data_IF_996361185835
#
_entry.id   IF_996361185835
#
_cell.length_a   1.000
_cell.length_b   1.000
_cell.length_c   1.000
_cell.angle_alpha   90.00
_cell.angle_beta   90.00
_cell.angle_gamma   90.00
#
_symmetry.space_group_name_H-M   'P 1'
#
loop_
_entity.id
_entity.type
_entity.pdbx_description
1 polymer ?
#
# COMPACT_ATOMS: atom_id res chain seq x y z
N UNK A 1 17.95 4.23 2.39
CA UNK A 1 16.55 4.19 1.31
C UNK A 1 15.69 3.00 1.84
N UNK A 2 14.45 2.77 2.00
CA UNK A 2 14.00 1.65 1.77
C UNK A 2 12.49 1.64 0.96
N UNK A 3 12.65 0.76 -0.05
CA UNK A 3 11.48 1.04 -0.94
C UNK A 3 10.30 0.23 -0.62
N UNK A 4 9.10 0.90 -0.79
CA UNK A 4 7.70 0.21 -0.59
C UNK A 4 6.79 0.15 -1.59
N UNK A 5 6.99 -0.59 -2.70
CA UNK A 5 6.41 -1.05 -4.04
C UNK A 5 5.30 -1.63 -4.24
N UNK A 6 4.53 -1.45 -5.45
CA UNK A 6 3.50 -2.94 -5.72
C UNK A 6 2.57 -3.02 -5.01
N UNK A 7 2.07 -3.87 -4.65
CA UNK A 7 0.43 -3.76 -4.28
C UNK A 7 0.95 -4.70 -2.24
N UNK A 8 0.34 -4.00 -1.34
CA UNK A 8 0.42 -4.07 0.06
C UNK A 8 -0.37 -5.67 0.70
N UNK A 9 0.69 -6.25 0.45
CA UNK A 9 -0.25 -8.55 1.32
C UNK A 9 0.60 -8.49 1.82
N UNK A 10 0.22 -9.26 3.21
CA UNK A 10 0.55 -9.99 3.66
C UNK A 10 0.55 -11.30 3.59
N UNK A 11 1.23 -11.75 2.52
CA UNK A 11 1.03 -13.03 1.79
C UNK A 11 2.24 -12.96 1.18
N UNK A 12 3.08 -14.42 1.13
CA UNK A 12 3.91 -15.08 -0.10
C UNK A 12 3.36 -14.71 -1.49
N UNK A 13 4.32 -13.67 -2.36
CA UNK A 13 3.94 -13.94 -3.53
C UNK A 13 4.86 -14.74 -4.32
N UNK A 14 4.08 -16.06 -5.23
CA UNK A 14 4.70 -16.60 -5.78
C UNK A 14 4.41 -16.40 -7.19
N UNK A 15 5.51 -16.98 -8.26
CA UNK A 15 5.49 -16.84 -9.63
C UNK A 15 6.54 -16.73 -10.36
N UNK A 16 6.70 -16.78 -11.65
CA UNK A 16 8.13 -16.96 -12.31
C UNK A 16 8.75 -15.89 -11.62
N UNK A 17 10.19 -15.64 -11.36
CA UNK A 17 10.67 -14.70 -11.19
C UNK A 17 10.79 -14.31 -9.24
N UNK A 18 9.70 -14.67 -9.08
CA UNK A 18 9.68 -14.50 -7.46
C UNK A 18 10.20 -15.64 -6.62
N UNK A 19 11.24 -15.02 -5.39
CA UNK A 19 11.06 -16.10 -4.60
C UNK A 19 10.73 -16.57 -3.19
N UNK A 20 9.42 -16.49 -3.39
CA UNK A 20 7.78 -16.64 -2.88
C UNK A 20 8.07 -15.32 -1.53
N UNK A 21 8.08 -14.29 -1.39
CA UNK A 21 8.39 -13.14 -0.54
C UNK A 21 7.29 -12.53 -0.27
N UNK A 22 7.19 -12.13 1.02
CA UNK A 22 6.16 -11.20 1.49
C UNK A 22 6.24 -9.87 1.88
N UNK A 23 5.98 -8.60 1.27
CA UNK A 23 6.22 -7.49 1.29
C UNK A 23 6.20 -7.22 2.86
N UNK A 24 5.16 -7.43 3.55
CA UNK A 24 5.20 -7.15 5.39
C UNK A 24 6.66 -7.66 5.93
N UNK A 25 6.79 -9.04 5.67
CA UNK A 25 8.23 -9.76 6.21
C UNK A 25 8.99 -8.89 5.90
N UNK A 26 9.25 -8.90 4.59
CA UNK A 26 10.26 -7.64 3.89
C UNK A 26 10.88 -6.43 4.38
N UNK A 27 9.33 -5.47 5.08
CA UNK A 27 9.40 -4.27 5.01
C UNK A 27 10.39 -4.40 6.64
N UNK A 28 9.75 -5.24 7.51
CA UNK A 28 10.24 -5.56 9.05
C UNK A 28 11.54 -5.89 8.74
N UNK A 29 11.93 -6.89 7.80
CA UNK A 29 13.43 -7.00 8.02
C UNK A 29 14.44 -6.11 7.55
N UNK A 30 13.59 -5.02 7.01
CA UNK A 30 14.71 -3.99 6.15
C UNK A 30 14.65 -3.10 7.66
N UNK A 31 13.36 -2.70 8.27
CA UNK A 31 13.81 -2.08 9.50
C UNK A 31 14.35 -2.63 10.40
N UNK A 32 14.40 -3.62 10.75
CA UNK A 32 15.18 -4.72 11.53
C UNK A 32 16.71 -4.12 11.39
N UNK A 33 16.95 -4.19 9.78
CA UNK A 33 18.24 -4.29 9.58
C UNK A 33 18.82 -3.01 10.08
N UNK A 34 17.99 -1.96 10.08
CA UNK A 34 18.18 -0.59 9.99
C UNK A 34 18.53 0.07 11.66
N UNK A 35 18.11 -0.75 12.43
CA UNK A 35 17.58 -0.97 14.06
C UNK A 35 19.41 -1.27 14.12
N UNK A 36 20.06 -1.87 13.43
CA UNK A 36 20.87 -2.83 14.49
C UNK A 36 22.42 -2.41 13.58
N UNK A 37 22.28 -1.01 12.76
CA UNK A 37 23.49 -0.53 12.15
C UNK A 37 23.19 1.27 13.05
N UNK A 38 24.12 1.66 13.73
CA UNK A 38 23.88 3.10 14.89
C UNK A 38 24.44 4.21 13.58
N UNK A 39 24.95 3.62 12.95
CA UNK A 39 25.28 4.83 11.62
C UNK A 39 24.13 5.57 10.53
N UNK A 40 23.36 4.67 10.47
CA UNK A 40 21.90 5.10 10.20
C UNK A 40 20.90 6.28 10.72
N UNK A 41 21.28 7.46 10.39
CA UNK A 41 20.72 8.57 10.66
C UNK A 41 19.46 8.97 10.72
N UNK A 42 18.87 8.70 9.16
CA UNK A 42 17.72 9.08 8.75
C UNK A 42 16.89 7.79 8.04
N UNK A 43 15.82 7.79 8.04
CA UNK A 43 15.24 6.56 6.74
C UNK A 43 14.55 7.51 5.81
N UNK A 44 14.43 7.10 4.59
CA UNK A 44 13.58 7.75 3.21
C UNK A 44 13.14 6.50 3.16
N UNK A 45 11.93 6.41 3.48
CA UNK A 45 10.57 5.51 2.51
C UNK A 45 10.17 6.06 1.06
N UNK A 46 10.64 5.28 0.09
CA UNK A 46 10.07 5.65 -1.43
C UNK A 46 9.65 4.92 -1.61
N UNK A 47 8.18 5.39 -2.00
CA UNK A 47 7.01 4.79 -2.34
C UNK A 47 6.59 4.72 -3.89
N UNK A 48 6.00 3.77 -4.21
CA UNK A 48 5.50 3.49 -5.34
C UNK A 48 4.27 2.59 -5.58
N UNK A 49 3.19 2.89 -4.79
CA UNK A 49 2.24 1.90 -4.41
C UNK A 49 1.06 2.21 -4.91
N UNK A 50 -0.15 1.55 -5.37
CA UNK A 50 -1.46 1.79 -4.79
C UNK A 50 -2.24 1.65 -4.07
N UNK A 51 -1.14 0.99 -2.77
CA UNK A 51 -1.68 0.50 -1.80
C UNK A 51 -1.89 -1.24 -1.78
N UNK A 52 -2.92 -1.42 -1.19
CA UNK A 52 -3.22 -3.00 -0.72
C UNK A 52 -4.13 -3.04 0.27
N UNK A 53 -4.20 -4.65 1.20
CA UNK A 53 -4.79 -4.93 2.06
C UNK A 53 -4.78 -4.06 2.84
N UNK A 54 -6.19 -3.53 3.94
CA UNK A 54 -6.01 -2.84 4.61
C UNK A 54 -5.27 -3.44 6.16
N UNK A 55 -5.17 -4.63 5.93
CA UNK A 55 -4.65 -5.19 7.21
C UNK A 55 -3.07 -5.16 6.97
N UNK A 56 -2.74 -5.48 5.66
CA UNK A 56 -0.98 -5.46 5.50
C UNK A 56 -0.47 -3.60 5.30
N UNK A 57 -1.27 -2.93 5.31
CA UNK A 57 -0.66 -1.44 5.80
C UNK A 57 -1.12 -0.74 6.95
N UNK A 58 -1.90 -1.23 7.47
CA UNK A 58 -2.28 -1.43 8.72
C UNK A 58 -1.20 -1.76 9.56
N UNK A 59 -0.50 -2.80 9.60
CA UNK A 59 0.45 -3.76 10.47
C UNK A 59 1.95 -3.17 9.65
N UNK A 60 2.48 -2.71 8.32
CA UNK A 60 3.52 -2.06 7.91
C UNK A 60 3.70 -0.56 8.80
N UNK A 61 2.15 0.12 8.76
CA UNK A 61 2.55 1.60 9.79
C UNK A 61 2.88 0.52 11.04
N UNK A 62 2.60 -0.35 11.76
CA UNK A 62 2.58 -0.55 13.25
C UNK A 62 3.80 -0.41 13.63
N UNK A 63 4.41 -1.69 12.39
CA UNK A 63 5.93 -1.88 12.31
C UNK A 63 6.97 -0.46 11.94
N UNK A 64 6.37 0.41 11.43
CA UNK A 64 7.16 1.68 11.47
C UNK A 64 6.42 2.47 12.30
N UNK A 65 5.85 2.35 13.52
CA UNK A 65 5.72 3.30 14.50
C UNK A 65 6.35 2.49 15.38
N UNK A 66 6.63 1.17 16.17
CA UNK A 66 7.53 0.48 16.82
C UNK A 66 9.04 0.51 16.57
N UNK A 67 9.14 0.48 15.76
CA UNK A 67 10.62 1.44 14.61
C UNK A 67 10.60 2.81 15.63
N UNK A 68 9.97 3.43 15.23
CA UNK A 68 10.31 4.90 15.65
C UNK A 68 10.61 5.00 17.32
N UNK A 69 10.09 3.87 17.99
CA UNK A 69 9.61 3.91 19.16
C UNK A 69 11.18 3.63 19.99
N UNK A 70 11.50 2.88 19.35
CA UNK A 70 13.25 2.13 19.68
C UNK A 70 14.27 3.16 18.86
N UNK A 71 14.26 3.70 17.96
CA UNK A 71 14.89 4.00 17.05
C UNK A 71 14.71 6.30 16.79
N UNK A 72 14.60 6.91 17.52
CA UNK A 72 13.78 8.02 17.04
C UNK A 72 15.07 8.91 15.60
N UNK A 73 14.81 8.13 14.96
CA UNK A 73 15.71 9.29 13.47
C UNK A 73 14.81 9.66 12.53
N UNK A 74 14.82 10.47 12.26
CA UNK A 74 14.06 11.32 10.70
C UNK A 74 13.38 10.50 9.90
N UNK A 75 12.15 10.04 9.80
CA UNK A 75 11.60 9.06 8.97
C UNK A 75 10.99 10.46 7.78
N UNK A 76 11.29 10.09 6.43
CA UNK A 76 10.89 11.34 5.14
C UNK A 76 10.23 9.97 4.08
N UNK A 77 8.99 10.33 4.17
CA UNK A 77 8.13 9.29 2.59
C UNK A 77 8.72 10.16 1.29
N UNK A 78 9.06 9.60 0.58
CA UNK A 78 9.11 10.31 -1.00
C UNK A 78 7.97 9.52 -1.89
N UNK A 79 7.26 9.79 -2.37
CA UNK A 79 6.40 9.58 -3.11
C UNK A 79 6.40 9.57 -4.90
N UNK A 80 6.98 7.82 -5.83
CA UNK A 80 7.59 8.30 -6.56
C UNK A 80 6.07 8.70 -7.58
N UNK A 81 5.59 7.46 -8.60
CA UNK A 81 4.79 7.45 -9.35
C UNK A 81 3.32 7.26 -8.65
N UNK A 82 3.02 6.61 -7.73
CA UNK A 82 1.93 6.43 -7.27
C UNK A 82 2.20 6.55 -5.50
N UNK A 83 0.92 6.62 -4.74
CA UNK A 83 1.34 6.81 -2.95
C UNK A 83 -0.17 7.01 -3.04
N UNK A 84 -0.75 6.25 -2.78
CA UNK A 84 -2.44 6.14 -2.97
C UNK A 84 -2.82 4.81 -2.28
N UNK A 85 -4.14 5.16 -1.42
CA UNK A 85 -4.42 4.30 -0.55
C UNK A 85 -3.88 3.60 0.48
N UNK A 86 -3.17 2.70 0.52
CA UNK A 86 -2.11 1.67 1.96
C UNK A 86 -0.93 2.46 1.34
N UNK A 87 -0.20 2.95 0.14
CA UNK A 87 0.74 3.73 0.41
C UNK A 87 0.98 5.09 1.13
N UNK A 88 -0.84 5.87 1.09
CA UNK A 88 -0.46 6.86 1.25
C UNK A 88 -0.74 7.16 2.91
N UNK A 89 -1.41 6.21 3.48
CA UNK A 89 -1.36 5.77 4.78
C UNK A 89 -0.17 5.44 5.74
N UNK A 90 0.63 4.71 4.94
CA UNK A 90 2.42 4.27 5.17
C UNK A 90 2.56 5.71 5.60
N UNK A 91 3.03 6.69 3.98
CA UNK A 91 3.30 7.99 4.50
C UNK A 91 3.17 8.46 5.57
N UNK A 92 1.91 8.83 5.77
CA UNK A 92 1.28 9.60 7.17
C UNK A 92 2.18 8.92 8.24
N UNK A 93 2.83 7.61 8.35
CA UNK A 93 3.98 7.65 9.16
C UNK A 93 4.94 8.66 9.09
N UNK A 94 5.47 9.17 8.12
CA UNK A 94 6.47 9.33 8.54
C UNK A 94 6.41 11.25 8.77
N UNK A 95 7.48 11.90 9.28
CA UNK A 95 7.95 13.14 9.89
C UNK A 95 7.76 14.33 8.88
N UNK A 96 7.79 14.05 7.14
CA UNK A 96 7.99 14.60 6.53
C UNK A 96 7.49 13.81 5.10
N UNK A 97 6.76 14.33 4.56
CA UNK A 97 6.18 13.87 3.17
C UNK A 97 6.42 14.38 1.69
N UNK A 98 7.55 14.14 0.78
CA UNK A 98 7.91 14.35 -0.61
C UNK A 98 6.78 14.04 -1.71
N UNK A 99 6.56 14.20 -2.56
CA UNK A 99 6.11 13.98 -3.60
C UNK A 99 5.90 14.68 -4.66
N UNK A 100 7.00 14.10 -6.15
CA UNK A 100 6.78 14.55 -7.06
C UNK A 100 5.68 15.41 -7.56
N UNK A 101 5.75 16.50 -8.88
CA UNK A 101 4.80 17.31 -9.21
C UNK A 101 3.55 16.40 -9.92
N UNK A 102 4.06 15.25 -10.68
CA UNK A 102 3.19 14.30 -11.50
C UNK A 102 2.62 12.83 -10.68
N UNK A 103 3.55 12.84 -9.29
CA UNK A 103 2.57 11.41 -8.75
C UNK A 103 1.43 12.02 -7.86
N UNK A 104 0.80 10.41 -8.45
CA UNK A 104 -0.50 10.25 -7.80
C UNK A 104 -0.72 10.05 -6.23
N UNK A 105 -1.46 11.34 -5.58
CA UNK A 105 -1.62 10.73 -4.02
C UNK A 105 -2.96 10.86 -3.51
N UNK A 106 -3.21 10.05 -2.55
CA UNK A 106 -4.46 10.45 -1.82
C UNK A 106 -5.32 8.82 -1.84
N UNK A 107 -6.52 8.77 -2.40
CA UNK A 107 -7.07 7.31 -2.72
C UNK A 107 -7.68 7.40 -1.34
N UNK A 108 -7.80 8.14 -0.54
CA UNK A 108 -8.20 7.72 1.42
C UNK A 108 -9.74 7.49 0.65
N UNK A 109 -9.62 5.41 1.05
CA UNK A 109 -11.13 5.06 0.80
C UNK A 109 -10.80 3.74 0.98
N UNK A 110 -12.01 2.97 0.85
CA UNK A 110 -11.44 1.51 1.24
C UNK A 110 -12.75 0.38 0.10
N UNK A 111 -12.22 -0.12 -0.04
CA UNK A 111 -13.16 -1.53 -1.15
C UNK A 111 -13.06 -2.72 -1.00
N UNK A 112 -14.30 -3.39 -1.39
CA UNK A 112 -14.22 -4.88 -0.91
C UNK A 112 -14.94 -5.08 -2.49
N UNK A 113 -14.46 -5.84 -3.52
CA UNK A 113 -14.87 -6.41 -4.74
C UNK A 113 -15.77 -7.78 -4.38
N UNK A 114 -16.82 -8.16 -4.85
CA UNK A 114 -17.60 -8.63 -4.43
C UNK A 114 -17.94 -9.11 -5.76
N UNK A 115 -18.41 -10.33 -6.25
CA UNK A 115 -18.85 -10.90 -7.60
C UNK A 115 -19.84 -11.63 -7.77
N UNK A 116 -20.80 -11.59 -8.47
CA UNK A 116 -22.21 -12.58 -8.21
C UNK A 116 -21.90 -13.21 -9.72
N UNK A 117 -21.64 -14.37 -9.35
CA UNK A 117 -21.32 -15.53 -10.61
C UNK A 117 -22.75 -16.61 -10.43
N UNK A 118 -23.68 -16.52 -9.56
CA UNK A 118 -25.20 -17.18 -9.88
C UNK A 118 -25.65 -17.92 -11.16
N UNK A 119 -25.65 -16.70 -12.21
CA UNK A 119 -26.24 -16.81 -12.99
C UNK A 119 -25.35 -17.47 -14.23
N UNK A 120 -24.13 -16.95 -14.54
CA UNK A 120 -22.91 -17.84 -15.02
C UNK A 120 -23.17 -19.25 -14.67
N UNK A 121 -23.31 -19.36 -13.18
CA UNK A 121 -22.87 -21.20 -13.15
C UNK A 121 -24.21 -21.81 -13.54
N UNK A 122 -25.66 -21.09 -13.06
CA UNK A 122 -27.10 -21.37 -13.74
C UNK A 122 -26.60 -21.83 -15.62
N UNK A 123 -26.06 -21.24 -16.03
CA UNK A 123 -25.50 -21.68 -17.72
C UNK A 123 -25.04 -22.88 -17.80
N UNK A 124 -24.19 -23.10 -16.66
CA UNK A 124 -23.25 -24.08 -17.15
C UNK A 124 -23.92 -25.94 -16.33
N UNK A 125 -25.98 -25.40 -15.95
CA UNK A 125 -26.31 -26.39 -15.03
C UNK A 125 -25.58 -26.71 -13.54
N UNK A 126 -24.23 -25.83 -13.12
CA UNK A 126 -24.09 -25.52 -11.92
C UNK A 126 -24.88 -24.91 -10.75
N UNK A 127 -25.51 -26.07 -9.92
CA UNK A 127 -25.89 -25.19 -8.48
C UNK A 127 -25.46 -25.41 -7.41
N UNK A 128 -24.77 -24.67 -6.54
CA UNK A 128 -24.34 -24.58 -5.41
C UNK A 128 -25.35 -24.73 -4.22
N UNK A 129 -25.21 -25.94 -3.43
CA UNK A 129 -25.95 -26.04 -2.26
C UNK A 129 -25.22 -26.01 -1.20
N UNK A 130 -24.97 -25.14 -0.24
CA UNK A 130 -24.37 -24.60 0.57
C UNK A 130 -24.72 -25.55 2.04
N UNK A 131 -24.19 -26.19 2.61
CA UNK A 131 -24.35 -26.91 3.85
C UNK A 131 -23.88 -26.27 4.68
N UNK A 132 -24.58 -25.32 5.89
CA UNK A 132 -23.74 -24.26 6.40
C UNK A 132 -24.15 -24.26 7.75
N UNK A 133 -23.41 -24.29 9.30
CA UNK A 133 -23.96 -23.97 10.41
C UNK A 133 -23.58 -22.27 10.80
N UNK A 134 -24.55 -21.08 11.18
CA UNK A 134 -24.36 -19.99 11.40
C UNK A 134 -24.93 -19.16 9.67
N UNK A 135 -25.71 -18.61 9.98
CA UNK A 135 -26.63 -17.87 8.67
C UNK A 135 -25.35 -17.15 7.61
N UNK A 136 -24.65 -16.34 8.42
CA UNK A 136 -24.01 -15.45 7.45
C UNK A 136 -22.24 -15.67 7.40
N UNK A 137 -22.20 -17.16 7.60
CA UNK A 137 -20.98 -17.83 7.63
C UNK A 137 -20.54 -17.43 5.90
N UNK A 138 -21.43 -17.69 4.85
CA UNK A 138 -21.05 -17.54 3.11
C UNK A 138 -21.50 -16.01 3.00
N UNK A 139 -21.01 -15.14 3.80
CA UNK A 139 -21.34 -14.08 3.22
C UNK A 139 -19.98 -13.33 2.28
N UNK A 140 -20.91 -12.31 1.09
CA UNK A 140 -20.21 -12.19 -0.50
C UNK A 140 -19.80 -13.41 -0.74
N UNK A 141 -20.49 -14.76 -0.59
CA UNK A 141 -20.16 -15.66 -1.78
C UNK A 141 -20.73 -15.36 -2.84
N UNK A 142 -19.72 -15.33 -4.35
CA UNK A 142 -19.75 -15.11 -5.16
C UNK A 142 -20.85 -16.52 -6.13
N UNK A 143 -21.32 -17.17 -5.17
CA UNK A 143 -22.10 -18.57 -6.12
C UNK A 143 -23.72 -18.16 -5.76
N UNK A 144 -24.22 -17.06 -4.93
CA UNK A 144 -25.53 -16.49 -4.87
C UNK A 144 -25.68 -14.96 -5.31
N UNK A 145 -27.23 -14.81 -5.14
CA UNK A 145 -26.60 -13.35 -4.85
C UNK A 145 -27.19 -12.79 -3.37
N UNK A 146 -26.32 -11.82 -3.03
CA UNK A 146 -26.17 -11.43 -2.04
C UNK A 146 -27.24 -10.26 -0.99
N UNK A 147 -27.83 -10.92 0.01
CA UNK A 147 -28.98 -9.96 0.56
C UNK A 147 -28.77 -8.28 1.10
N UNK A 148 -29.89 -7.94 1.41
CA UNK A 148 -29.32 -6.57 1.27
C UNK A 148 -28.60 -6.24 2.70
N UNK A 149 -29.17 -7.25 3.71
CA UNK A 149 -28.57 -7.16 5.22
C UNK A 149 -27.07 -7.55 5.28
N UNK A 150 -26.38 -8.51 4.40
CA UNK A 150 -25.61 -9.04 4.41
C UNK A 150 -24.40 -7.49 3.36
N UNK A 151 -24.70 -6.85 2.67
CA UNK A 151 -24.60 -5.86 2.20
C UNK A 151 -24.31 -4.70 3.21
N UNK A 152 -25.07 -4.43 3.93
CA UNK A 152 -25.59 -3.22 4.86
C UNK A 152 -24.24 -3.51 5.85
N UNK A 153 -23.63 -4.71 6.21
CA UNK A 153 -23.01 -5.59 7.26
C UNK A 153 -21.49 -4.88 7.03
N UNK A 154 -21.61 -5.31 5.24
CA UNK A 154 -20.00 -5.47 4.95
C UNK A 154 -19.87 -3.57 4.53
N UNK A 155 -20.78 -3.27 4.47
CA UNK A 155 -20.50 -1.61 4.06
C UNK A 155 -20.12 -0.92 5.63
N UNK A 156 -20.94 -1.32 6.39
CA UNK A 156 -20.74 -0.64 7.57
C UNK A 156 -19.24 -1.08 8.62
N UNK A 157 -18.43 -2.12 8.11
CA UNK A 157 -17.21 -2.42 8.20
C UNK A 157 -16.01 -2.01 7.22
N UNK A 158 -16.62 -1.37 5.64
CA UNK A 158 -15.69 -0.32 5.23
C UNK A 158 -15.59 0.75 5.64
N UNK A 159 -17.20 1.39 6.11
CA UNK A 159 -17.05 2.77 6.91
C UNK A 159 -16.45 2.75 8.09
N UNK A 160 -16.40 1.88 8.94
CA UNK A 160 -15.26 1.91 10.14
C UNK A 160 -14.01 1.89 9.32
N UNK A 161 -13.71 1.31 8.70
CA UNK A 161 -12.10 0.89 7.87
C UNK A 161 -11.55 2.27 7.57
N UNK A 162 -13.06 2.78 6.82
CA UNK A 162 -12.27 4.01 6.47
C UNK A 162 -12.30 5.64 7.27
N UNK A 163 -13.36 5.44 8.02
CA UNK A 163 -13.34 6.45 9.20
C UNK A 163 -12.01 6.18 10.22
N UNK A 164 -11.25 5.01 10.23
CA UNK A 164 -9.95 4.74 10.56
C UNK A 164 -8.66 5.62 10.07
N UNK A 165 -8.67 5.42 8.40
CA UNK A 165 -7.59 5.76 7.53
C UNK A 165 -8.18 6.99 7.64
N UNK A 166 -9.23 7.91 7.64
CA UNK A 166 -9.23 9.36 7.64
C UNK A 166 -8.76 9.84 8.89
N UNK A 167 -8.93 8.94 10.69
CA UNK A 167 -8.53 9.55 11.58
C UNK A 167 -7.03 9.73 11.80
N UNK A 168 -6.37 8.34 10.77
CA UNK A 168 -4.71 8.54 11.01
C UNK A 168 -4.46 9.51 10.10
N UNK A 169 -4.54 10.19 9.08
CA UNK A 169 -4.66 11.22 8.20
C UNK A 169 -4.13 12.32 9.10
N UNK A 170 -5.59 12.61 9.92
CA UNK A 170 -6.37 13.99 10.39
C UNK A 170 -5.09 14.46 11.60
N UNK A 171 -4.75 12.73 12.48
CA UNK A 171 -3.93 13.02 13.22
C UNK A 171 -2.64 12.98 12.54
N UNK A 172 -1.66 12.60 11.35
CA UNK A 172 -0.62 13.33 10.89
C UNK A 172 -0.59 14.41 10.28
N UNK A 173 -1.65 15.17 9.78
CA UNK A 173 -1.66 16.32 8.97
C UNK A 173 -3.02 17.00 9.18
N UNK A 174 -2.17 17.97 10.40
CA UNK A 174 -3.22 18.76 11.23
C UNK A 174 -3.73 20.11 10.15
N UNK A 175 -3.27 20.31 9.34
CA UNK A 175 -3.06 21.04 8.65
C UNK A 175 -4.37 20.64 7.47
N UNK A 176 -5.14 19.73 7.19
CA UNK A 176 -5.54 18.80 6.19
C UNK A 176 -7.16 19.39 6.77
N UNK A 177 -7.94 19.61 5.89
CA UNK A 177 -9.50 20.20 5.60
C UNK A 177 -10.18 18.94 6.28
N UNK A 178 -10.76 19.02 7.53
CA UNK A 178 -11.62 17.79 7.76
C UNK A 178 -13.10 17.47 7.15
N UNK A 179 -13.71 18.67 6.17
CA UNK A 179 -14.42 18.41 5.45
C UNK A 179 -14.80 18.70 4.17
N UNK A 180 -13.57 18.39 3.83
CA UNK A 180 -13.08 18.42 2.20
C UNK A 180 -13.27 17.38 1.59
N UNK A 181 -13.69 17.34 -0.29
CA UNK A 181 -14.10 16.46 -0.64
C UNK A 181 -13.35 15.07 -1.08
N UNK A 182 -11.90 15.32 -1.18
CA UNK A 182 -11.36 14.35 -0.95
C UNK A 182 -10.83 13.25 -0.31
N UNK A 183 -11.56 13.05 0.83
CA UNK A 183 -12.51 11.86 1.77
C UNK A 183 -12.93 10.97 0.81
N UNK A 184 -13.72 10.95 -0.28
CA UNK A 184 -14.73 10.42 -0.98
C UNK A 184 -13.65 8.72 -1.54
N UNK A 185 -11.95 8.83 -1.63
CA UNK A 185 -11.39 8.15 -2.68
C UNK A 185 -10.85 8.44 -3.31
N UNK A 186 -11.11 9.73 -3.73
CA UNK A 186 -10.31 10.18 -5.37
C UNK A 186 -8.71 10.63 -4.69
N UNK A 187 -8.11 10.48 -6.05
CA UNK A 187 -6.65 10.90 -6.42
C UNK A 187 -6.33 12.31 -6.37
N UNK A 188 -5.10 12.79 -6.51
CA UNK A 188 -4.93 14.36 -6.75
C UNK A 188 -3.51 14.17 -7.35
N UNK A 189 -2.73 15.29 -8.59
CA UNK A 189 -1.32 14.95 -8.47
C UNK A 189 -0.43 15.48 -7.09
N UNK A 190 0.36 15.05 -6.92
CA UNK A 190 1.90 15.69 -5.65
C UNK A 190 1.81 17.19 -5.51
N UNK A 191 1.51 17.75 -6.87
CA UNK A 191 0.97 19.76 -7.08
C UNK A 191 -0.17 20.03 -5.81
N UNK A 192 -1.56 19.20 -6.44
CA UNK A 192 -2.88 19.36 -5.81
C UNK A 192 -2.25 18.99 -4.16
N UNK A 193 -2.20 17.66 -4.24
CA UNK A 193 -2.05 17.41 -2.52
C UNK A 193 -1.19 18.12 -1.68
N UNK A 194 0.01 18.95 -2.27
CA UNK A 194 0.63 20.13 -1.60
C UNK A 194 -0.39 21.24 -1.08
N UNK A 195 -0.57 21.68 -2.25
CA UNK A 195 -2.36 22.65 -2.03
C UNK A 195 -2.92 22.85 -0.74
N UNK A 196 -3.36 21.03 -0.73
CA UNK A 196 -4.57 20.80 0.15
C UNK A 196 -3.68 20.31 1.85
N UNK A 197 -2.74 20.00 1.79
CA UNK A 197 -1.66 20.14 2.54
C UNK A 197 -1.25 18.85 3.28
N UNK A 198 -2.00 17.44 2.10
CA UNK A 198 -1.77 16.06 2.29
C UNK A 198 -0.70 16.05 2.21
N UNK A 199 0.80 16.92 1.64
CA UNK A 199 2.06 16.31 2.26
C UNK A 199 2.77 17.80 2.24
N UNK A 200 4.04 17.92 2.56
CA UNK A 200 4.93 18.79 2.99
C UNK A 200 5.68 19.71 1.97
N UNK A 201 6.26 18.81 0.93
CA UNK A 201 6.97 19.23 -0.24
C UNK A 201 6.63 18.47 -1.71
N UNK A 202 6.54 19.17 -2.97
CA UNK A 202 7.08 19.24 -4.16
C UNK A 202 8.51 18.66 -4.44
N UNK A 203 8.80 17.80 -4.89
CA UNK A 203 9.90 17.42 -5.39
C UNK A 203 10.50 15.83 -5.32
N UNK A 204 11.32 15.85 -5.75
CA UNK A 204 11.79 14.18 -6.06
C UNK A 204 12.83 13.68 -5.00
N UNK A 205 13.42 12.90 -5.47
CA UNK A 205 14.05 11.77 -4.47
C UNK A 205 15.30 12.86 -3.48
N UNK A 206 16.14 13.22 -4.28
CA UNK A 206 16.89 13.97 -4.09
C UNK A 206 16.63 14.95 -2.80
N UNK A 207 15.70 15.88 -3.04
CA UNK A 207 14.90 16.52 -1.89
C UNK A 207 14.95 15.69 -1.20
N UNK A 208 13.91 14.97 -1.37
CA UNK A 208 13.93 14.27 0.13
C UNK A 208 14.76 13.30 0.66
N UNK A 209 16.22 13.49 0.14
CA UNK A 209 17.28 13.22 0.67
C UNK A 209 17.46 14.11 1.58
N UNK A 210 17.63 15.28 0.85
CA UNK A 210 17.69 16.48 1.54
C UNK A 210 17.13 16.92 2.62
N UNK A 211 16.19 16.49 2.80
CA UNK A 211 15.23 16.82 3.86
C UNK A 211 15.50 16.32 4.84
N UNK A 212 16.00 14.57 4.81
CA UNK A 212 15.87 13.42 5.97
C UNK A 212 17.08 13.98 6.53
N UNK A 213 18.66 14.60 5.44
CA UNK A 213 19.71 14.65 6.12
C UNK A 213 19.61 16.28 6.60
N UNK A 214 18.80 16.98 6.87
CA UNK A 214 18.81 18.17 7.22
C UNK A 214 18.25 18.08 8.41
N UNK A 215 16.74 17.35 8.47
CA UNK A 215 16.30 17.05 9.83
C UNK A 215 17.22 15.91 10.69
N UNK A 216 18.22 15.07 10.13
CA UNK A 216 19.03 14.32 10.99
C UNK A 216 20.19 15.16 11.89
N UNK A 217 20.03 16.43 11.11
CA UNK A 217 21.17 17.34 11.43
C UNK A 217 23.12 16.66 11.18
N UNK A 218 22.58 15.91 10.12
CA UNK A 218 24.08 15.47 9.40
C UNK A 218 24.91 15.92 8.65
N UNK A 219 25.23 16.04 7.82
CA UNK A 219 26.93 16.58 6.70
C UNK A 219 25.49 16.41 5.37
N UNK A 220 25.77 17.34 4.40
CA UNK A 220 25.11 17.16 3.40
C UNK A 220 25.81 16.25 2.31
N UNK A 221 27.16 15.40 2.38
CA UNK A 221 28.09 14.52 1.86
C UNK A 221 27.74 12.85 2.28
N UNK A 222 26.57 13.44 3.67
CA UNK A 222 26.08 11.60 4.40
C UNK A 222 26.00 10.86 3.18
N UNK A 223 26.23 9.32 3.39
CA UNK A 223 26.23 8.66 2.28
C UNK A 223 24.99 7.72 2.45
N UNK A 224 24.08 7.52 1.35
CA UNK A 224 22.89 7.25 1.40
C UNK A 224 23.25 5.88 0.74
N UNK A 225 22.46 4.81 1.51
CA UNK A 225 22.01 3.62 1.35
C UNK A 225 21.07 3.08 1.32
N UNK A 226 21.28 2.25 -0.29
CA UNK A 226 19.69 1.10 -0.28
C UNK A 226 19.55 0.19 0.51
N UNK A 227 18.82 -0.68 1.37
CA UNK A 227 18.14 -1.85 1.60
C UNK A 227 17.86 -2.47 0.86
N UNK A 228 18.70 -3.85 0.26
CA UNK A 228 18.38 -4.68 -1.00
C UNK A 228 18.85 -6.00 -0.18
N UNK A 229 18.09 -6.80 -0.72
CA UNK A 229 18.01 -8.45 -0.20
C UNK A 229 19.22 -8.92 -1.28
N UNK A 230 19.63 -8.35 -2.09
CA UNK A 230 20.54 -9.08 -3.30
C UNK A 230 21.87 -8.43 -2.94
N UNK A 231 22.64 -8.97 -3.78
CA UNK A 231 23.78 -8.43 -4.03
C UNK A 231 23.49 -7.57 -5.43
N UNK A 232 22.63 -7.27 -5.92
CA UNK A 232 22.81 -6.24 -7.13
C UNK A 232 22.88 -4.47 -6.59
N UNK A 233 23.94 -4.19 -7.16
CA UNK A 233 24.72 -2.87 -6.61
C UNK A 233 23.62 -1.54 -7.19
N UNK A 234 22.53 -0.83 -6.60
CA UNK A 234 22.30 0.20 -6.90
C UNK A 234 23.33 1.49 -7.39
N UNK A 235 23.16 2.21 -8.38
CA UNK A 235 23.88 3.11 -8.82
C UNK A 235 23.48 4.65 -8.27
N UNK A 236 22.25 4.44 -8.34
CA UNK A 236 21.38 6.02 -8.32
C UNK A 236 20.68 5.37 -7.17
N UNK A 237 19.98 6.94 -6.39
CA UNK A 237 18.79 6.62 -6.02
C UNK A 237 17.21 6.06 -6.93
N UNK A 238 17.54 6.26 -7.69
CA UNK A 238 16.66 5.92 -8.52
C UNK A 238 16.12 4.52 -9.15
N UNK A 239 17.31 3.97 -8.48
CA UNK A 239 17.51 2.44 -9.36
C UNK A 239 16.47 1.23 -8.36
N UNK A 240 15.46 0.54 -9.00
CA UNK A 240 14.34 -0.66 -8.61
C UNK A 240 15.22 -1.41 -7.81
N UNK A 241 14.38 -1.41 -6.60
CA UNK A 241 15.13 -3.02 -5.92
C UNK A 241 14.32 -4.14 -6.82
N UNK A 242 15.49 -5.13 -7.27
CA UNK A 242 15.29 -6.23 -8.01
C UNK A 242 14.42 -7.18 -7.53
N UNK A 243 13.85 -7.20 -5.57
CA UNK A 243 13.06 -8.09 -5.30
C UNK A 243 11.66 -7.84 -4.59
N UNK A 244 11.52 -6.56 -5.79
CA UNK A 244 9.97 -6.71 -5.53
C UNK A 244 9.06 -7.44 -6.11
N UNK A 245 8.46 -8.51 -5.59
CA UNK A 245 7.57 -10.12 -5.54
C UNK A 245 6.97 -9.07 -6.75
N UNK A 246 6.72 -10.16 -7.74
CA UNK A 246 6.30 -9.71 -9.00
C UNK A 246 4.72 -11.23 -8.94
N UNK A 247 3.82 -10.11 -9.07
CA UNK A 247 2.73 -11.22 -9.59
C UNK A 247 2.21 -11.69 -10.99
N UNK A 248 3.38 -12.15 -11.60
CA UNK A 248 3.11 -12.25 -12.71
C UNK A 248 2.84 -13.70 -13.04
N UNK A 249 1.54 -13.82 -13.23
CA UNK A 249 1.13 -15.34 -13.79
C UNK A 249 1.16 -15.48 -15.53
N UNK A 250 1.87 -16.38 -15.38
CA UNK A 250 1.81 -16.78 -17.48
C UNK A 250 0.80 -16.94 -17.90
N UNK A 251 -0.65 -17.50 -17.11
CA UNK A 251 -1.95 -17.85 -17.71
C UNK A 251 -2.93 -17.09 -16.22
N UNK A 252 -3.27 -15.85 -16.42
CA UNK A 252 -4.12 -15.24 -15.24
C UNK A 252 -5.31 -15.67 -15.46
N UNK A 253 -5.33 -17.28 -15.30
CA UNK A 253 -7.10 -17.80 -15.00
C UNK A 253 -7.14 -17.53 -13.67
N UNK A 254 -7.46 -16.17 -13.26
CA UNK A 254 -8.49 -16.16 -11.70
C UNK A 254 -9.31 -16.08 -12.33
N UNK A 255 -10.36 -17.61 -11.62
CA UNK A 255 -12.02 -17.78 -12.06
C UNK A 255 -11.82 -17.44 -10.38
N UNK A 256 -12.76 -15.79 -10.13
CA UNK A 256 -13.35 -15.33 -8.97
C UNK A 256 -13.85 -16.58 -7.96
N UNK A 257 -13.78 -16.74 -6.68
CA UNK A 257 -14.43 -17.37 -6.30
C UNK A 257 -13.95 -19.24 -5.94
N UNK A 258 -13.23 -19.60 -6.84
CA UNK A 258 -12.34 -21.12 -6.92
C UNK A 258 -11.59 -21.07 -6.02
N UNK A 259 -10.02 -20.30 -5.69
CA UNK A 259 -9.20 -20.01 -5.11
C UNK A 259 -9.37 -19.42 -3.97
N UNK A 260 -9.69 -20.15 -2.64
CA UNK A 260 -9.47 -19.80 -1.05
C UNK A 260 -8.45 -18.78 -0.85
N UNK A 261 -7.45 -18.68 -1.71
CA UNK A 261 -6.34 -17.75 -1.63
C UNK A 261 -6.78 -16.17 -2.23
N UNK A 262 -7.89 -15.90 -2.86
CA UNK A 262 -8.88 -14.64 -3.56
C UNK A 262 -10.17 -14.37 -2.81
N UNK A 263 -10.07 -14.97 -1.23
CA UNK A 263 -11.12 -14.42 -0.77
C UNK A 263 -11.45 -12.88 -0.73
N UNK A 264 -12.75 -12.41 -0.37
CA UNK A 264 -12.69 -11.20 -0.68
C UNK A 264 -12.12 -10.60 0.78
N UNK A 265 -11.58 -9.57 0.45
CA UNK A 265 -10.82 -8.72 1.22
C UNK A 265 -11.01 -7.30 1.27
N UNK A 266 -11.05 -6.22 2.16
CA UNK A 266 -10.96 -4.95 2.65
C UNK A 266 -9.95 -4.41 1.83
N UNK A 267 -9.75 -3.33 1.07
CA UNK A 267 -8.12 -2.98 0.39
C UNK A 267 -8.55 -1.11 0.59
N UNK A 268 -7.42 -0.74 1.04
CA UNK A 268 -7.04 0.45 0.51
C UNK A 268 -6.08 1.05 -0.56
N UNK A 269 -7.02 0.58 -1.57
CA UNK A 269 -6.38 0.31 -3.31
C UNK A 269 -7.32 1.69 -3.71
N UNK A 270 -6.17 2.40 -4.23
CA UNK A 270 -6.47 3.45 -5.87
C UNK A 270 -6.66 1.79 -6.99
N UNK A 271 -7.29 1.60 -7.17
CA UNK A 271 -7.64 0.64 -8.42
C UNK A 271 -7.89 1.51 -10.14
N UNK A 272 -6.94 1.58 -10.49
CA UNK A 272 -7.37 2.18 -11.96
C UNK A 272 -6.99 1.15 -13.11
N UNK A 273 -8.30 0.67 -13.56
CA UNK A 273 -8.58 -0.76 -13.98
C UNK A 273 -8.89 0.18 -16.04
N UNK A 274 -7.71 -0.27 -16.65
CA UNK A 274 -7.07 -1.53 -17.17
C UNK A 274 -5.47 -1.09 -16.74
N UNK A 275 -4.53 -2.00 -16.28
CA UNK A 275 -3.31 -1.86 -16.41
C UNK A 275 -3.13 -2.76 -17.57
N UNK A 276 -2.69 -2.01 -18.65
CA UNK A 276 -2.23 -2.61 -20.27
C UNK A 276 -0.90 -2.90 -20.15
N UNK A 277 -0.23 -2.08 -18.95
CA UNK A 277 1.30 -2.45 -18.63
C UNK A 277 1.98 -3.81 -18.43
N UNK A 278 1.91 -4.51 -19.30
CA UNK A 278 2.83 -5.45 -18.73
C UNK A 278 4.16 -4.47 -18.48
N UNK A 279 4.57 -4.94 -17.52
CA UNK A 279 6.32 -5.13 -17.18
C UNK A 279 7.33 -5.55 -18.29
N UNK A 280 7.44 -5.47 -19.44
CA UNK A 280 8.07 -5.50 -20.31
C UNK A 280 9.66 -4.94 -19.69
N UNK A 281 10.28 -5.79 -19.06
CA UNK A 281 11.59 -5.41 -18.87
C UNK A 281 12.43 -5.22 -20.07
N UNK A 282 12.75 -3.58 -19.74
CA UNK A 282 14.12 -3.76 -21.10
C UNK A 282 15.40 -3.45 -20.07
#
# INVERSE_FOLDING_TARGET
IVDVDDLLVNRNLTGLGSMGENPVSLFREKLKSISNDPSIRALVLRIDTPGGGVNASDLMGHELEAFRREHPIPIVACILGVGAGGGYYLACHADHIVAQPTSIVGGIGVILNTYNLEDALGQFNVVSIPVKAGEKIDLASPQRTMEPEERELLQSIADEMHERFKSHVLAARPNVDPDAEYWDGRVMTGREAFEVALIDQVGYVDDAVAAATQMAAVDSDAAVVMLRRDNDRAYTALDKTPNTPSTTSLIPINLPGLDRSLLPTFLYLWQAEPRFVTASGG
#
